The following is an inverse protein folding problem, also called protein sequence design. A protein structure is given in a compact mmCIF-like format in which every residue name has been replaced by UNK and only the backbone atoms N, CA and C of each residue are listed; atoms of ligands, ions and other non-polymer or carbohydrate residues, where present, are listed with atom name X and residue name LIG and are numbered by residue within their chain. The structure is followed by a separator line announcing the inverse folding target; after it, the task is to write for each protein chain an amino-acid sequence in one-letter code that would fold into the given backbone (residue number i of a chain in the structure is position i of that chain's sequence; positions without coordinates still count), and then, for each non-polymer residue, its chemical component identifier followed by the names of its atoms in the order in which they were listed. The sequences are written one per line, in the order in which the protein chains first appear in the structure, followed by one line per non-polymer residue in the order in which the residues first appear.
data_IF_004475035002
#
_entry.id   IF_004475035002
#
_cell.length_a   1.000
_cell.length_b   1.000
_cell.length_c   1.000
_cell.angle_alpha   90.00
_cell.angle_beta   90.00
_cell.angle_gamma   90.00
#
_symmetry.space_group_name_H-M   'P 1'
#
loop_
_entity.id
_entity.type
_entity.pdbx_description
1 polymer ?
#
# COMPACT_ATOMS: atom_id res chain seq x y z
N UNK A 1 -17.98 2.66 8.53
CA UNK A 1 -17.80 3.95 8.34
C UNK A 1 -16.78 4.76 9.27
N UNK A 2 -15.89 5.17 8.65
CA UNK A 2 -15.30 6.32 9.11
C UNK A 2 -15.65 7.57 8.72
N UNK A 3 -16.04 8.46 9.79
CA UNK A 3 -16.46 9.81 9.22
C UNK A 3 -15.65 10.95 9.67
N UNK A 4 -14.99 11.72 8.38
CA UNK A 4 -13.87 12.36 8.30
C UNK A 4 -14.44 13.64 9.06
N UNK A 5 -13.94 14.73 10.22
CA UNK A 5 -14.41 15.86 10.52
C UNK A 5 -13.41 16.69 10.36
N UNK A 6 -14.18 17.70 9.39
CA UNK A 6 -13.51 19.12 9.00
C UNK A 6 -14.17 19.85 9.50
N UNK A 7 -13.92 20.68 10.29
CA UNK A 7 -14.68 22.06 10.79
C UNK A 7 -13.74 22.23 12.29
N UNK A 8 -13.51 23.91 11.99
CA UNK A 8 -13.27 24.57 13.51
C UNK A 8 -14.27 24.85 14.44
N UNK A 9 -14.55 24.33 15.30
CA UNK A 9 -15.77 24.68 16.44
C UNK A 9 -15.20 23.68 17.72
N UNK A 10 -15.47 24.06 18.81
CA UNK A 10 -15.06 23.45 20.20
C UNK A 10 -16.64 22.84 20.53
N UNK A 11 -17.31 22.29 19.79
CA UNK A 11 -18.80 21.89 19.94
C UNK A 11 -18.50 20.26 20.09
N UNK A 12 -19.12 19.58 20.60
CA UNK A 12 -19.37 18.64 20.84
C UNK A 12 -20.32 18.26 19.18
N UNK A 13 -20.34 17.33 18.51
CA UNK A 13 -21.05 17.46 16.96
C UNK A 13 -22.01 16.83 17.34
N UNK A 14 -23.21 17.62 16.74
CA UNK A 14 -24.68 16.51 16.67
C UNK A 14 -24.97 15.29 16.25
N UNK A 15 -23.64 13.89 16.14
CA UNK A 15 -23.70 13.01 15.72
C UNK A 15 -24.69 12.66 15.82
N UNK A 16 -25.79 12.24 16.78
CA UNK A 16 -26.74 11.83 16.65
C UNK A 16 -27.77 12.59 15.91
N UNK A 17 -27.92 13.53 15.76
CA UNK A 17 -28.88 14.66 14.63
C UNK A 17 -28.04 14.31 13.13
N UNK A 18 -27.12 13.58 13.44
CA UNK A 18 -26.34 13.32 11.43
C UNK A 18 -27.06 12.04 11.12
N UNK A 19 -26.73 11.08 12.86
CA UNK A 19 -26.81 9.76 11.88
C UNK A 19 -28.32 9.40 12.37
N UNK A 20 -29.62 10.44 13.20
CA UNK A 20 -30.73 10.17 12.70
C UNK A 20 -31.28 10.68 11.43
N UNK A 21 -30.49 11.93 10.82
CA UNK A 21 -31.25 12.46 9.34
C UNK A 21 -30.73 11.33 8.52
N UNK A 22 -29.85 10.50 8.75
CA UNK A 22 -28.97 9.27 7.67
C UNK A 22 -29.86 8.26 7.81
N UNK A 23 -30.44 7.86 8.57
CA UNK A 23 -31.64 7.14 8.74
C UNK A 23 -33.03 7.14 8.25
N UNK A 24 -32.88 8.28 8.14
CA UNK A 24 -34.16 8.73 7.55
C UNK A 24 -33.94 8.78 5.74
N UNK A 25 -33.14 9.48 5.37
CA UNK A 25 -32.47 9.38 3.93
C UNK A 25 -32.47 8.38 3.40
N UNK A 26 -32.08 7.26 4.61
CA UNK A 26 -31.61 5.99 3.41
C UNK A 26 -32.66 5.33 3.57
N UNK A 27 -33.84 5.49 4.91
CA UNK A 27 -34.82 4.81 4.84
C UNK A 27 -36.22 5.33 3.68
N UNK A 28 -35.88 6.25 3.21
CA UNK A 28 -36.93 6.56 2.02
C UNK A 28 -37.55 8.11 1.98
N UNK A 29 -36.45 9.30 2.07
CA UNK A 29 -37.21 10.26 2.09
C UNK A 29 -36.36 10.46 0.94
N UNK A 30 -37.73 11.12 -0.33
CA UNK A 30 -37.05 11.20 -2.24
C UNK A 30 -36.61 12.56 -2.04
N UNK A 31 -36.38 13.15 -1.29
CA UNK A 31 -35.46 14.89 -1.21
C UNK A 31 -34.47 14.94 -1.43
N UNK A 32 -33.69 13.41 -0.89
CA UNK A 32 -32.19 13.27 -0.51
C UNK A 32 -31.53 14.54 0.38
N UNK A 33 -32.04 15.19 1.07
CA UNK A 33 -31.85 16.31 1.72
C UNK A 33 -33.17 16.31 2.98
N UNK A 34 -32.30 16.53 4.70
CA UNK A 34 -32.81 16.81 5.63
C UNK A 34 -32.54 17.73 6.46
N UNK A 35 -32.78 18.56 6.99
CA UNK A 35 -32.75 19.22 8.06
C UNK A 35 -33.31 19.04 9.72
N UNK A 36 -32.28 19.01 10.70
CA UNK A 36 -32.07 19.01 11.91
C UNK A 36 -32.11 19.98 13.09
N UNK A 37 -32.48 19.51 14.29
CA UNK A 37 -32.31 20.69 15.08
C UNK A 37 -31.14 19.90 16.17
N UNK A 38 -30.05 20.17 16.59
CA UNK A 38 -29.25 20.23 17.23
C UNK A 38 -28.68 20.60 18.35
N UNK A 39 -29.33 20.34 19.24
CA UNK A 39 -29.11 21.50 21.06
C UNK A 39 -29.55 23.14 20.23
N UNK A 40 -28.27 24.08 20.05
CA UNK A 40 -28.06 25.30 19.62
C UNK A 40 -27.64 25.53 17.99
N UNK A 41 -27.36 24.18 17.40
CA UNK A 41 -27.51 24.38 15.90
C UNK A 41 -28.50 23.65 14.82
N UNK A 42 -28.48 24.15 13.80
CA UNK A 42 -29.65 23.20 12.54
C UNK A 42 -28.31 22.38 11.74
N UNK A 43 -28.66 21.55 11.58
CA UNK A 43 -27.80 20.04 10.47
C UNK A 43 -28.68 20.38 9.46
N UNK A 44 -27.80 20.63 8.32
CA UNK A 44 -28.62 20.13 6.72
C UNK A 44 -27.98 19.08 6.31
N UNK A 45 -28.07 17.98 6.02
CA UNK A 45 -27.44 16.21 5.67
C UNK A 45 -28.10 16.19 4.30
N UNK A 46 -27.67 15.78 3.65
CA UNK A 46 -27.50 15.57 2.12
C UNK A 46 -26.75 13.96 2.15
N UNK A 47 -27.08 13.39 1.28
CA UNK A 47 -26.58 11.80 1.17
C UNK A 47 -26.10 11.94 -0.47
N UNK A 48 -25.08 11.14 -0.81
CA UNK A 48 -24.35 10.69 -1.69
C UNK A 48 -25.06 9.70 -2.51
N UNK A 49 -25.22 9.44 -3.44
CA UNK A 49 -25.63 8.69 -4.08
C UNK A 49 -24.93 8.54 -5.66
N UNK A 50 -24.78 7.09 -5.95
CA UNK A 50 -24.72 6.58 -7.44
C UNK A 50 -25.62 5.02 -7.77
N UNK A 51 -25.59 5.29 -8.87
CA UNK A 51 -27.18 4.35 -9.70
C UNK A 51 -27.84 3.76 -8.83
N UNK A 52 -28.41 4.76 -7.53
CA UNK A 52 -30.00 5.13 -6.87
C UNK A 52 -29.48 4.27 -5.30
N UNK A 53 -27.77 3.89 -5.28
CA UNK A 53 -27.51 3.07 -3.95
C UNK A 53 -26.60 4.37 -3.36
N UNK A 54 -27.40 4.59 -1.98
CA UNK A 54 -26.14 5.85 -0.89
C UNK A 54 -25.17 5.07 -0.99
N UNK A 55 -24.08 5.93 -1.14
CA UNK A 55 -22.39 5.39 -0.94
C UNK A 55 -21.86 6.63 0.50
N UNK A 56 -22.53 7.27 0.56
CA UNK A 56 -22.05 8.56 1.87
C UNK A 56 -22.82 9.64 2.25
N UNK A 57 -22.52 10.67 2.60
CA UNK A 57 -23.19 11.80 3.20
C UNK A 57 -22.56 12.97 3.13
N UNK A 58 -23.01 14.36 3.23
CA UNK A 58 -22.55 15.92 3.48
C UNK A 58 -23.18 15.99 4.80
N UNK A 59 -23.04 16.68 5.72
CA UNK A 59 -23.61 17.62 6.37
C UNK A 59 -23.00 18.60 6.82
N UNK A 60 -23.71 20.08 6.78
CA UNK A 60 -23.36 21.26 7.28
C UNK A 60 -24.23 21.64 8.52
N UNK A 61 -23.60 22.58 9.26
CA UNK A 61 -24.19 23.03 10.47
C UNK A 61 -24.09 24.68 10.41
N UNK A 62 -24.99 25.36 11.29
CA UNK A 62 -24.80 26.75 11.76
C UNK A 62 -25.75 26.82 12.78
N UNK A 63 -25.45 27.87 13.53
CA UNK A 63 -26.37 28.05 14.92
C UNK A 63 -27.68 28.57 13.95
N UNK A 64 -28.45 28.28 15.33
CA UNK A 64 -30.06 28.57 15.64
C UNK A 64 -30.17 29.91 15.27
N UNK A 65 -29.35 31.19 15.52
CA UNK A 65 -29.88 32.42 15.69
C UNK A 65 -29.01 32.90 14.12
N UNK A 66 -28.35 31.95 13.23
CA UNK A 66 -28.27 32.29 11.76
C UNK A 66 -29.49 32.28 10.69
N UNK A 67 -29.22 33.08 9.91
CA UNK A 67 -30.24 33.10 8.66
C UNK A 67 -30.75 31.20 8.46
N UNK A 68 -31.90 31.17 8.17
CA UNK A 68 -32.26 29.89 7.77
C UNK A 68 -32.00 29.39 6.49
N UNK A 69 -31.99 28.10 6.22
CA UNK A 69 -30.96 27.28 5.15
C UNK A 69 -32.02 27.67 3.50
N UNK A 70 -31.61 28.30 3.19
CA UNK A 70 -32.09 28.42 1.38
C UNK A 70 -32.71 27.19 0.76
N UNK A 71 -33.57 27.52 -0.36
CA UNK A 71 -33.76 26.37 -1.43
C UNK A 71 -32.40 26.37 -1.64
N UNK A 72 -31.50 27.56 -2.18
CA UNK A 72 -29.56 27.36 -2.71
C UNK A 72 -29.39 26.79 -2.50
N UNK A 73 -29.21 26.76 -0.73
CA UNK A 73 -28.36 26.35 0.05
C UNK A 73 -28.35 24.92 0.08
N UNK A 74 -29.62 24.03 -0.25
CA UNK A 74 -30.17 22.80 0.05
C UNK A 74 -29.29 22.39 -1.70
N UNK A 75 -29.75 23.21 -2.78
CA UNK A 75 -29.85 22.74 -4.32
C UNK A 75 -27.68 22.81 -3.78
N UNK A 76 -27.42 23.34 -3.54
CA UNK A 76 -25.24 23.41 -3.48
C UNK A 76 -25.41 22.03 -2.93
N UNK A 77 -25.81 22.14 -1.50
CA UNK A 77 -25.48 20.46 -0.83
C UNK A 77 -25.90 19.54 -1.41
N UNK A 78 -26.86 19.25 -2.06
CA UNK A 78 -27.01 17.88 -2.72
C UNK A 78 -26.34 18.18 -4.12
N UNK A 79 -25.98 18.91 -4.74
CA UNK A 79 -24.82 19.13 -6.11
C UNK A 79 -23.66 18.71 -5.60
N UNK A 80 -22.96 19.05 -4.29
CA UNK A 80 -22.13 18.96 -3.76
C UNK A 80 -21.80 16.94 -3.14
N UNK A 81 -23.22 16.45 -2.33
CA UNK A 81 -23.08 15.50 -2.27
C UNK A 81 -23.28 14.26 -3.74
N UNK A 82 -23.67 14.99 -4.90
CA UNK A 82 -23.39 14.11 -6.22
C UNK A 82 -22.25 14.00 -6.80
N UNK A 83 -21.61 15.00 -6.51
CA UNK A 83 -20.11 14.90 -6.73
C UNK A 83 -19.01 14.37 -6.02
N UNK A 84 -19.54 13.92 -4.75
CA UNK A 84 -18.76 13.22 -3.62
C UNK A 84 -19.10 11.72 -4.08
N UNK A 85 -20.80 11.57 -4.55
CA UNK A 85 -21.39 10.29 -4.64
C UNK A 85 -20.47 9.80 -5.77
N UNK A 86 -19.99 10.15 -6.84
CA UNK A 86 -19.31 9.89 -7.80
C UNK A 86 -17.85 9.86 -7.51
N UNK A 87 -17.01 10.57 -6.80
CA UNK A 87 -15.97 10.24 -6.86
C UNK A 87 -15.47 9.50 -5.68
N UNK A 88 -16.28 8.48 -4.66
CA UNK A 88 -16.56 7.82 -3.46
C UNK A 88 -16.20 6.59 -4.70
N UNK A 89 -17.65 6.31 -5.56
CA UNK A 89 -17.43 5.27 -6.14
C UNK A 89 -16.52 5.05 -7.27
N UNK A 90 -15.36 6.12 -7.77
CA UNK A 90 -13.95 5.89 -8.79
C UNK A 90 -13.14 5.40 -8.01
N UNK A 91 -13.35 5.87 -6.20
CA UNK A 91 -12.00 5.66 -5.49
C UNK A 91 -11.86 3.87 -5.17
N UNK A 92 -13.52 3.51 -4.77
CA UNK A 92 -14.10 2.08 -4.89
C UNK A 92 -13.39 1.12 -6.04
N UNK A 93 -14.09 1.45 -7.14
CA UNK A 93 -13.66 1.16 -8.24
C UNK A 93 -12.35 1.04 -8.39
N UNK A 94 -11.29 1.86 -8.46
CA UNK A 94 -10.37 1.54 -8.50
C UNK A 94 -9.62 0.61 -7.51
N UNK A 95 -9.64 0.66 -6.05
CA UNK A 95 -9.10 -0.04 -5.56
C UNK A 95 -9.62 -1.68 -5.64
N UNK A 96 -10.75 -1.96 -6.27
CA UNK A 96 -11.64 -3.12 -6.47
C UNK A 96 -10.45 -3.87 -7.84
N UNK A 97 -10.16 -2.99 -8.47
CA UNK A 97 -8.86 -3.33 -9.91
C UNK A 97 -7.83 -3.16 -9.45
N UNK A 98 -7.26 -2.54 -8.60
CA UNK A 98 -5.77 -2.86 -7.90
C UNK A 98 -6.08 -4.01 -7.13
N UNK A 99 -7.04 -4.48 -6.30
CA UNK A 99 -7.40 -5.58 -5.62
C UNK A 99 -7.64 -7.04 -6.50
N UNK A 100 -7.73 -7.00 -8.04
CA UNK A 100 -7.75 -7.85 -8.56
C UNK A 100 -6.33 -8.10 -9.39
N UNK A 101 -6.14 -6.88 -9.70
CA UNK A 101 -4.81 -7.03 -10.11
C UNK A 101 -3.66 -7.72 -9.59
N UNK A 102 -2.96 -8.62 -9.53
CA UNK A 102 -2.00 -9.61 -9.23
C UNK A 102 -0.31 -8.50 -9.31
N UNK A 103 -0.34 -8.37 -10.34
CA UNK A 103 0.54 -8.36 -10.70
C UNK A 103 0.91 -6.70 -10.74
N UNK A 104 2.32 -6.00 -10.70
CA UNK A 104 2.70 -4.17 -10.96
C UNK A 104 2.69 -4.09 -12.28
N UNK A 105 1.98 -2.91 -12.61
CA UNK A 105 2.14 -2.64 -14.15
C UNK A 105 3.27 -2.19 -14.66
N UNK A 106 3.80 -2.07 -14.04
CA UNK A 106 5.47 -1.30 -14.51
C UNK A 106 6.46 -2.47 -15.07
N UNK A 107 6.55 -3.49 -13.83
CA UNK A 107 7.43 -4.72 -14.54
C UNK A 107 6.79 -5.68 -14.47
N UNK A 108 5.83 -5.90 -14.40
CA UNK A 108 4.90 -7.45 -14.90
C UNK A 108 4.82 -8.50 -13.43
N UNK A 109 5.90 -7.95 -12.46
CA UNK A 109 6.04 -8.49 -11.62
C UNK A 109 4.59 -8.98 -10.00
N UNK A 110 4.79 -10.02 -9.52
CA UNK A 110 4.12 -9.79 -8.61
C UNK A 110 4.22 -8.54 -7.92
N UNK A 111 2.39 -7.77 -7.40
CA UNK A 111 2.33 -6.85 -7.05
C UNK A 111 2.58 -6.55 -5.26
N UNK A 112 2.85 -6.41 -4.92
CA UNK A 112 2.97 -6.21 -2.91
C UNK A 112 1.87 -7.05 -2.36
N UNK A 113 0.68 -6.88 -2.47
CA UNK A 113 -0.43 -7.64 -1.91
C UNK A 113 -0.17 -9.22 -2.72
N UNK A 114 -0.42 -9.44 -3.54
CA UNK A 114 -0.10 -10.43 -4.37
C UNK A 114 1.06 -11.40 -3.51
N UNK A 115 1.97 -10.64 -3.64
CA UNK A 115 3.51 -11.50 -2.88
C UNK A 115 3.08 -12.13 -1.19
N UNK A 116 2.72 -10.67 -1.05
CA UNK A 116 2.81 -11.18 0.54
C UNK A 116 1.65 -12.36 0.92
N UNK A 117 0.38 -12.52 0.56
CA UNK A 117 -0.73 -13.70 0.30
C UNK A 117 0.22 -14.95 -0.44
N UNK A 118 0.77 -15.03 -1.39
CA UNK A 118 1.31 -16.35 -1.96
C UNK A 118 2.50 -16.83 -0.56
N UNK A 119 3.33 -16.07 0.02
CA UNK A 119 4.25 -15.86 1.02
C UNK A 119 3.92 -16.75 1.95
N UNK A 120 2.26 -15.73 2.49
CA UNK A 120 1.63 -16.37 3.60
C UNK A 120 1.22 -17.78 3.48
N UNK A 121 0.44 -18.30 2.30
CA UNK A 121 0.30 -19.75 2.01
C UNK A 121 1.56 -20.58 2.21
N UNK A 122 2.35 -20.27 1.61
CA UNK A 122 3.82 -21.06 1.59
C UNK A 122 4.46 -21.38 3.48
N UNK A 123 4.55 -19.98 3.75
CA UNK A 123 4.69 -19.90 5.05
C UNK A 123 3.67 -21.44 6.13
N UNK A 124 2.82 -20.90 6.05
CA UNK A 124 1.35 -21.83 6.42
C UNK A 124 1.97 -23.44 6.46
N UNK A 125 2.27 -23.65 5.01
CA UNK A 125 2.65 -24.95 4.52
C UNK A 125 3.73 -25.65 5.03
N UNK A 126 4.81 -24.62 4.84
CA UNK A 126 6.34 -25.07 5.59
C UNK A 126 6.39 -25.54 7.06
N UNK A 127 5.53 -24.93 7.91
CA UNK A 127 5.09 -25.18 8.83
C UNK A 127 4.96 -26.47 9.38
N UNK A 128 3.68 -27.07 8.57
CA UNK A 128 3.27 -28.59 8.45
C UNK A 128 4.25 -29.11 7.73
N UNK A 129 4.82 -29.58 7.09
CA UNK A 129 6.07 -30.57 6.39
C UNK A 129 7.29 -29.56 7.21
N UNK A 130 8.04 -29.11 7.68
CA UNK A 130 9.12 -28.63 8.46
C UNK A 130 10.15 -28.19 7.85
N UNK A 131 9.64 -27.42 6.29
CA UNK A 131 10.51 -27.22 5.09
C UNK A 131 10.56 -25.50 5.68
N UNK A 132 11.74 -24.91 5.25
CA UNK A 132 12.34 -23.34 5.20
C UNK A 132 12.08 -22.68 4.14
N UNK A 133 11.41 -21.66 4.12
CA UNK A 133 12.07 -20.66 2.81
C UNK A 133 12.87 -19.46 3.11
N UNK A 134 13.30 -18.54 2.28
CA UNK A 134 14.44 -17.41 2.54
C UNK A 134 13.25 -16.59 2.36
N UNK A 135 12.44 -14.84 2.99
CA UNK A 135 12.30 -14.01 2.17
C UNK A 135 13.87 -13.17 1.72
N UNK A 136 13.55 -12.75 1.10
CA UNK A 136 14.55 -11.54 0.39
C UNK A 136 13.89 -10.21 -0.31
N UNK A 137 14.36 -9.51 0.76
CA UNK A 137 14.07 -7.81 0.34
C UNK A 137 15.03 -7.41 -0.24
N UNK A 138 14.99 -6.57 -1.20
CA UNK A 138 15.64 -5.94 -2.39
C UNK A 138 15.43 -4.44 -2.71
N UNK A 139 16.66 -3.23 -2.52
CA UNK A 139 16.26 -2.35 -2.38
C UNK A 139 17.50 -1.65 -3.52
N UNK A 140 17.02 -0.50 -4.43
CA UNK A 140 17.88 -0.21 -5.21
C UNK A 140 18.66 0.85 -4.63
N UNK A 141 20.00 0.84 -4.65
CA UNK A 141 20.96 1.94 -4.04
C UNK A 141 21.33 3.12 -5.29
N UNK A 142 21.02 4.53 -4.71
CA UNK A 142 21.14 5.28 -5.70
C UNK A 142 20.24 5.44 -6.65
N UNK A 143 18.81 5.17 -6.93
CA UNK A 143 17.96 5.08 -7.96
C UNK A 143 17.64 6.58 -7.80
N UNK A 144 17.13 6.91 -6.84
CA UNK A 144 16.37 8.69 -6.87
C UNK A 144 17.25 9.24 -8.04
N UNK A 145 18.77 9.69 -7.94
CA UNK A 145 19.33 10.73 -8.77
C UNK A 145 19.48 10.02 -10.16
N UNK A 146 18.81 8.77 -10.46
CA UNK A 146 18.67 8.49 -12.21
C UNK A 146 17.24 9.21 -12.25
N UNK A 147 16.48 9.28 -11.59
CA UNK A 147 15.04 9.96 -12.04
C UNK A 147 15.35 11.57 -12.03
N UNK A 148 16.09 12.30 -11.25
CA UNK A 148 16.36 13.31 -10.39
C UNK A 148 17.43 14.35 -12.34
N UNK A 149 18.17 13.49 -12.40
CA UNK A 149 18.86 14.05 -13.57
C UNK A 149 18.58 13.31 -14.79
N UNK A 150 17.85 12.04 -15.14
CA UNK A 150 17.74 11.01 -16.43
C UNK A 150 16.45 11.32 -16.58
N UNK A 151 15.31 11.88 -15.93
CA UNK A 151 13.82 11.55 -15.69
C UNK A 151 13.76 10.23 -15.42
N UNK A 152 12.05 10.08 -15.16
CA UNK A 152 11.29 9.44 -14.67
C UNK A 152 11.34 7.93 -15.83
N UNK A 153 11.34 8.44 -17.02
CA UNK A 153 11.40 7.40 -18.14
C UNK A 153 12.69 6.13 -17.99
N UNK A 154 14.00 7.02 -17.99
CA UNK A 154 14.80 6.75 -17.34
C UNK A 154 14.99 5.16 -16.14
N UNK A 155 14.58 6.05 -14.93
CA UNK A 155 14.35 4.97 -13.97
C UNK A 155 12.95 4.25 -14.01
N UNK A 156 12.86 3.89 -14.87
CA UNK A 156 11.04 3.01 -15.83
C UNK A 156 11.92 2.10 -15.85
N UNK A 157 12.78 2.21 -16.96
CA UNK A 157 13.79 1.47 -17.58
C UNK A 157 14.61 0.52 -16.64
N UNK A 158 15.15 1.31 -15.74
CA UNK A 158 15.88 0.50 -14.46
C UNK A 158 15.73 -0.09 -13.41
N UNK A 159 13.97 0.01 -13.24
CA UNK A 159 13.14 -0.77 -12.78
C UNK A 159 13.14 -2.12 -13.56
N UNK A 160 12.40 -2.01 -14.81
CA UNK A 160 12.38 -2.79 -15.16
C UNK A 160 13.67 -4.01 -15.79
N UNK A 161 14.89 -3.64 -16.43
CA UNK A 161 15.88 -4.24 -16.39
C UNK A 161 16.21 -5.21 -14.62
N UNK A 162 16.21 -4.54 -13.74
CA UNK A 162 16.26 -5.03 -12.52
C UNK A 162 15.05 -6.28 -12.21
N UNK A 163 13.64 -6.28 -12.42
CA UNK A 163 12.78 -6.73 -12.73
C UNK A 163 13.13 -8.12 -13.60
N UNK A 164 13.45 -7.94 -14.41
CA UNK A 164 13.92 -9.01 -15.83
C UNK A 164 14.99 -9.93 -15.02
N UNK A 165 16.57 -9.11 -14.63
CA UNK A 165 17.15 -9.64 -13.51
C UNK A 165 17.46 -10.86 -12.70
N UNK A 166 16.55 -9.63 -11.47
CA UNK A 166 15.94 -10.84 -10.25
C UNK A 166 14.89 -12.09 -11.01
N UNK A 167 14.29 -12.09 -11.86
CA UNK A 167 13.12 -12.89 -12.05
C UNK A 167 14.26 -14.03 -12.98
N UNK A 168 15.15 -13.57 -13.81
CA UNK A 168 16.23 -14.46 -14.37
C UNK A 168 17.15 -15.42 -13.23
N UNK A 169 17.37 -14.77 -11.98
CA UNK A 169 17.70 -15.11 -11.06
C UNK A 169 17.00 -16.32 -10.70
N UNK A 170 15.80 -16.56 -10.37
CA UNK A 170 14.61 -17.64 -9.84
C UNK A 170 14.03 -18.92 -10.38
N UNK A 171 14.10 -19.76 -9.79
CA UNK A 171 13.80 -20.87 -10.06
C UNK A 171 12.08 -21.07 -10.02
N UNK A 172 11.70 -21.99 -10.95
CA UNK A 172 10.42 -22.71 -10.75
C UNK A 172 10.17 -22.72 -9.28
N UNK A 173 8.87 -22.15 -8.87
CA UNK A 173 8.44 -22.26 -7.54
C UNK A 173 8.95 -20.95 -6.83
N UNK A 174 9.87 -20.15 -6.88
CA UNK A 174 10.48 -18.68 -5.88
C UNK A 174 9.15 -17.64 -6.38
N UNK A 175 9.11 -17.00 -5.90
CA UNK A 175 8.41 -15.47 -5.99
C UNK A 175 9.29 -13.89 -6.07
N UNK A 176 8.75 -13.38 -7.20
CA UNK A 176 9.39 -12.22 -7.57
C UNK A 176 8.33 -11.17 -7.46
N UNK A 177 8.66 -10.11 -6.72
CA UNK A 177 7.70 -8.85 -6.30
C UNK A 177 8.37 -7.73 -6.62
N UNK A 178 7.63 -6.54 -7.01
CA UNK A 178 7.80 -5.38 -6.79
C UNK A 178 6.78 -4.96 -5.35
N UNK A 179 7.46 -4.34 -4.64
CA UNK A 179 6.73 -3.48 -3.29
C UNK A 179 6.49 -2.57 -3.52
N UNK A 180 7.04 -1.67 -4.41
CA UNK A 180 6.87 -0.16 -4.54
C UNK A 180 7.59 0.70 -4.59
N UNK A 181 7.77 2.07 -5.36
CA UNK A 181 9.48 2.63 -4.98
C UNK A 181 10.52 1.52 -6.12
N UNK A 182 11.06 1.77 -5.65
CA UNK A 182 12.32 1.15 -6.17
C UNK A 182 12.76 -0.20 -5.01
N UNK A 183 11.67 -0.64 -4.58
CA UNK A 183 11.67 -1.91 -3.83
C UNK A 183 11.29 -3.15 -4.41
N UNK A 184 12.25 -4.50 -3.87
CA UNK A 184 11.76 -5.30 -4.65
C UNK A 184 11.63 -6.45 -3.49
N UNK A 185 11.37 -7.68 -3.36
CA UNK A 185 10.98 -8.89 -2.52
C UNK A 185 10.77 -9.95 -3.35
N UNK A 186 11.88 -10.94 -2.78
CA UNK A 186 11.84 -12.72 -3.49
C UNK A 186 11.33 -13.65 -2.14
N UNK A 187 10.59 -14.96 -2.80
CA UNK A 187 10.40 -15.57 -1.49
C UNK A 187 11.22 -16.82 -2.63
N UNK A 188 11.98 -16.94 -1.60
CA UNK A 188 13.20 -18.50 -1.97
C UNK A 188 12.34 -19.80 -1.41
N UNK A 189 11.76 -20.60 -2.43
CA UNK A 189 11.19 -21.88 -1.63
C UNK A 189 12.09 -22.69 -1.02
N UNK A 190 12.19 -23.25 -0.19
CA UNK A 190 12.88 -24.83 0.15
C UNK A 190 14.40 -24.50 0.20
N UNK A 191 15.01 -23.23 0.60
CA UNK A 191 15.91 -22.71 0.73
C UNK A 191 16.62 -22.92 2.11
N UNK A 192 17.87 -23.15 2.23
CA UNK A 192 18.56 -23.03 3.18
C UNK A 192 19.52 -21.85 3.48
N UNK A 193 19.96 -20.93 4.66
CA UNK A 193 20.45 -19.83 4.71
C UNK A 193 22.27 -19.63 3.99
N UNK A 194 22.61 -20.91 3.74
CA UNK A 194 23.52 -21.32 3.05
C UNK A 194 23.23 -20.74 1.50
N UNK A 195 22.16 -20.97 0.87
CA UNK A 195 22.05 -21.13 -0.55
C UNK A 195 21.15 -19.95 -0.76
N UNK A 196 20.63 -19.71 0.04
CA UNK A 196 20.21 -17.79 -0.13
C UNK A 196 21.00 -17.00 0.27
N UNK A 197 22.34 -17.29 0.80
CA UNK A 197 23.40 -15.72 0.76
C UNK A 197 23.80 -16.14 -0.72
N UNK A 198 24.20 -17.83 -1.35
CA UNK A 198 24.46 -17.60 -2.22
C UNK A 198 23.95 -17.10 -3.49
N UNK A 199 22.83 -16.95 -3.32
CA UNK A 199 22.13 -16.80 -4.54
C UNK A 199 22.05 -15.39 -4.16
N UNK A 200 21.93 -14.45 -3.16
CA UNK A 200 22.01 -13.07 -2.64
C UNK A 200 23.62 -12.26 -3.59
N UNK A 201 24.42 -12.92 -3.03
CA UNK A 201 25.49 -12.58 -3.62
C UNK A 201 25.70 -13.12 -5.37
N UNK A 202 25.05 -13.92 -5.77
CA UNK A 202 24.44 -13.63 -7.42
C UNK A 202 23.69 -12.58 -7.65
N UNK A 203 22.81 -12.50 -7.34
CA UNK A 203 22.28 -11.22 -7.68
C UNK A 203 22.75 -9.83 -7.22
N UNK A 204 23.51 -10.20 -6.02
CA UNK A 204 24.63 -8.63 -6.05
C UNK A 204 25.56 -8.47 -7.04
N UNK A 205 26.38 -9.76 -7.44
CA UNK A 205 27.19 -9.43 -9.11
C UNK A 205 26.32 -9.45 -10.33
N UNK A 206 24.98 -9.61 -10.39
CA UNK A 206 24.15 -9.72 -11.72
C UNK A 206 24.14 -7.89 -11.82
N UNK A 207 23.58 -7.17 -10.55
CA UNK A 207 23.44 -5.81 -10.33
C UNK A 207 24.11 -4.78 -10.75
N UNK A 208 26.09 -4.99 -10.83
CA UNK A 208 26.99 -4.68 -11.09
C UNK A 208 26.64 -4.24 -12.97
N UNK A 209 25.68 -4.95 -14.09
CA UNK A 209 25.07 -4.45 -14.94
C UNK A 209 24.16 -3.57 -15.54
N UNK A 210 23.47 -2.70 -13.48
CA UNK A 210 22.83 -1.93 -13.97
C UNK A 210 24.00 -0.51 -13.77
N UNK A 211 25.51 -0.33 -13.51
CA UNK A 211 26.24 0.42 -12.97
C UNK A 211 26.32 1.82 -14.25
N UNK A 212 26.29 1.09 -15.51
CA UNK A 212 26.30 2.02 -16.78
C UNK A 212 24.76 3.08 -16.77
N UNK A 213 23.97 2.47 -15.87
CA UNK A 213 22.73 3.39 -16.24
C UNK A 213 22.74 4.54 -14.91
N UNK A 214 23.29 4.38 -13.70
CA UNK A 214 23.78 5.23 -12.96
C UNK A 214 23.73 7.16 -13.21
N UNK A 215 23.66 7.50 -12.30
CA UNK A 215 23.51 9.10 -12.83
C UNK A 215 24.41 9.91 -12.00
N UNK A 216 25.68 9.05 -11.21
CA UNK A 216 26.53 9.49 -10.83
C UNK A 216 27.49 8.39 -10.87
N UNK A 217 28.67 8.32 -11.49
CA UNK A 217 30.10 7.11 -11.46
C UNK A 217 30.53 6.90 -10.03
N UNK A 218 30.61 8.26 -8.74
CA UNK A 218 31.14 8.09 -7.48
C UNK A 218 29.98 7.19 -6.63
N UNK A 219 28.50 7.41 -6.88
CA UNK A 219 27.64 6.58 -6.54
C UNK A 219 27.04 5.48 -7.58
N UNK A 220 27.56 4.81 -8.13
CA UNK A 220 26.73 3.70 -8.66
C UNK A 220 25.14 2.74 -8.77
N UNK A 221 24.51 3.21 -9.55
CA UNK A 221 23.35 2.03 -9.22
C UNK A 221 23.78 0.72 -8.84
N UNK A 222 23.39 0.13 -7.46
CA UNK A 222 23.24 -1.41 -6.97
C UNK A 222 22.20 -1.60 -6.12
N UNK A 223 22.61 -2.28 -5.52
CA UNK A 223 21.12 -2.93 -4.44
C UNK A 223 21.85 -3.38 -3.27
N UNK A 224 20.96 -3.07 -2.23
CA UNK A 224 21.16 -3.52 -0.98
C UNK A 224 20.64 -4.51 -0.66
N UNK A 225 20.28 -6.09 -0.09
CA UNK A 225 19.90 -7.22 0.22
C UNK A 225 19.85 -7.59 1.54
N UNK A 226 18.56 -7.63 2.09
CA UNK A 226 18.38 -8.35 3.22
C UNK A 226 17.51 -9.37 3.30
N UNK A 227 17.79 -10.50 4.11
CA UNK A 227 17.30 -11.58 4.15
C UNK A 227 17.02 -12.70 5.46
N UNK A 228 15.39 -13.12 5.40
CA UNK A 228 15.52 -13.72 6.70
C UNK A 228 14.63 -15.25 6.39
N UNK A 229 15.55 -16.11 7.18
CA UNK A 229 14.59 -17.51 6.67
C UNK A 229 13.43 -17.98 7.60
N UNK A 230 12.69 -18.40 7.04
CA UNK A 230 11.55 -18.84 7.94
C UNK A 230 11.31 -19.36 8.80
N UNK A 231 11.04 -19.77 10.18
CA UNK A 231 11.07 -20.58 11.45
C UNK A 231 9.92 -21.65 10.69
N UNK A 232 10.83 -22.64 10.71
CA UNK A 232 9.84 -24.19 10.86
C UNK A 232 9.23 -24.80 11.34
N UNK A 233 9.49 -24.13 13.14
CA UNK A 233 8.50 -24.36 14.15
C UNK A 233 8.46 -22.97 15.20
N UNK A 234 7.68 -22.34 15.09
CA UNK A 234 6.89 -21.85 16.14
C UNK A 234 6.04 -20.90 15.64
N UNK A 235 5.56 -19.86 15.79
CA UNK A 235 4.12 -18.89 15.55
C UNK A 235 4.92 -17.55 14.85
N UNK A 236 6.01 -17.60 14.32
CA UNK A 236 6.41 -16.18 13.56
C UNK A 236 5.27 -15.80 12.62
N UNK A 237 4.85 -14.55 12.97
CA UNK A 237 4.15 -13.93 12.34
C UNK A 237 4.95 -13.76 10.33
N UNK A 238 3.80 -13.18 9.11
CA UNK A 238 4.86 -12.37 8.01
C UNK A 238 5.57 -11.40 8.58
N UNK A 239 4.47 -10.76 9.14
CA UNK A 239 4.77 -9.10 9.78
C UNK A 239 6.21 -9.14 10.32
N UNK A 240 6.51 -10.27 11.50
CA UNK A 240 7.56 -10.67 11.87
C UNK A 240 8.91 -10.95 11.14
N UNK A 241 8.90 -11.57 10.23
CA UNK A 241 9.57 -12.33 9.08
C UNK A 241 9.85 -11.33 8.52
N UNK A 242 9.00 -10.17 7.77
CA UNK A 242 9.56 -8.90 6.96
C UNK A 242 10.27 -8.37 7.75
N UNK A 243 10.02 -7.80 8.96
CA UNK A 243 10.59 -7.03 9.83
C UNK A 243 12.26 -7.71 10.24
N UNK A 244 11.93 -8.89 10.31
CA UNK A 244 13.39 -9.41 9.97
C UNK A 244 14.62 -9.28 8.64
N UNK A 245 13.72 -9.54 7.70
CA UNK A 245 14.46 -9.09 6.36
C UNK A 245 14.79 -7.81 6.49
N UNK A 246 13.60 -6.89 6.84
CA UNK A 246 14.31 -4.91 6.29
C UNK A 246 15.63 -4.90 7.56
N UNK A 247 15.39 -5.26 8.60
CA UNK A 247 16.05 -4.80 9.67
C UNK A 247 17.49 -4.98 9.18
N UNK A 248 17.70 -6.55 8.25
CA UNK A 248 19.12 -6.98 7.75
C UNK A 248 19.43 -6.11 6.89
N UNK A 249 18.31 -5.66 5.69
CA UNK A 249 18.16 -4.48 4.77
C UNK A 249 18.98 -3.30 4.82
N UNK A 250 18.41 -2.87 6.21
CA UNK A 250 18.51 -1.62 7.20
C UNK A 250 20.03 -1.48 7.53
N UNK A 251 20.78 -2.39 7.80
CA UNK A 251 22.09 -2.26 8.42
C UNK A 251 22.54 -2.42 7.10
N UNK A 252 22.74 -3.07 5.73
CA UNK A 252 23.33 -2.54 4.41
C UNK A 252 23.39 -0.96 4.15
N UNK A 253 22.41 -1.09 4.14
CA UNK A 253 21.95 0.76 4.05
C UNK A 253 23.21 1.34 4.73
N UNK A 254 23.42 1.10 5.80
CA UNK A 254 24.07 2.24 6.67
C UNK A 254 25.37 1.47 6.44
N UNK A 255 25.73 0.53 6.63
CA UNK A 255 27.24 -0.22 6.57
C UNK A 255 28.01 0.44 4.90
N UNK A 256 27.42 1.15 4.45
CA UNK A 256 27.98 1.46 3.03
C UNK A 256 27.01 1.14 1.32
N UNK A 257 26.01 0.23 1.93
CA UNK A 257 25.38 0.09 0.33
C UNK A 257 25.92 -1.01 -0.44
N UNK A 258 24.98 -1.59 -1.61
CA UNK A 258 25.45 -2.86 -2.15
C UNK A 258 26.01 -3.96 -1.59
N UNK A 259 25.52 -4.49 -0.85
CA UNK A 259 26.00 -5.53 0.07
C UNK A 259 24.52 -6.33 0.51
N UNK A 260 25.09 -7.20 1.25
CA UNK A 260 24.03 -8.65 1.55
C UNK A 260 23.89 -8.60 3.45
N UNK A 261 22.84 -8.93 4.00
CA UNK A 261 23.07 -9.22 5.27
C UNK A 261 21.81 -10.28 5.31
N UNK A 262 21.66 -11.30 6.35
CA UNK A 262 20.97 -11.92 6.88
C UNK A 262 20.49 -12.29 8.21
N UNK A 263 19.17 -11.75 8.32
CA UNK A 263 18.45 -11.82 9.78
C UNK A 263 18.98 -13.15 10.38
N UNK A 264 19.55 -12.96 11.73
CA UNK A 264 19.72 -14.48 12.87
C UNK A 264 18.12 -15.10 13.24
N UNK A 265 18.01 -16.24 13.17
CA UNK A 265 17.01 -16.42 13.43
C UNK A 265 16.84 -16.34 15.25
N UNK A 266 15.69 -15.92 15.73
CA UNK A 266 15.64 -16.07 17.08
C UNK A 266 15.79 -16.54 18.46
N UNK A 267 16.35 -18.03 17.73
CA UNK A 267 16.81 -19.21 18.80
C UNK A 267 17.95 -19.60 18.70
N UNK A 268 19.26 -18.25 18.41
CA UNK A 268 20.40 -18.62 18.79
C UNK A 268 20.62 -18.00 20.87
#
# INVERSE_FOLDING_TARGET
MKAAEYGRGDGQAPDAAIMSALDLIVNGDPRGVIERIAGTSVVLTAVSRHHGVVNGAVSVCREQDDAAWTDDDRGLLVGVADCLGIAIEQIVNHETLERISRTDELTGLLNRRAFFEEVGLRVAHHRRTGQAGTLVCVDLDNFKPVNDVHGHQRGDEVLRDLAVMLSMGTRVGDLVARLGGDEFALWLEETTEKDATAKAKELLRDSEKLRPLSADEDRPLGISVGMAVSETRGSESIDELVARADRAMYQVKHGGKSDIAIARSRRQ
#
